data_IF_563000576038
#
_entry.id   IF_563000576038
#
_cell.length_a   1.000
_cell.length_b   1.000
_cell.length_c   1.000
_cell.angle_alpha   90.00
_cell.angle_beta   90.00
_cell.angle_gamma   90.00
#
_symmetry.space_group_name_H-M   'P 1'
#
loop_
_entity.id
_entity.type
_entity.pdbx_description
1 polymer ?
#
# COMPACT_ATOMS: atom_id res chain seq x y z
N UNK A 1 -8.54 -78.77 3.33
CA UNK A 1 -7.04 -78.31 3.77
C UNK A 1 -6.30 -76.81 3.02
N UNK A 2 -6.90 -77.19 1.67
CA UNK A 2 -5.62 -75.71 1.09
C UNK A 2 -7.13 -74.44 1.75
N UNK A 3 -8.24 -74.90 2.12
CA UNK A 3 -8.80 -74.01 2.06
C UNK A 3 -8.59 -72.72 3.40
N UNK A 4 -7.75 -73.43 4.26
CA UNK A 4 -7.46 -72.79 5.45
C UNK A 4 -6.54 -71.47 5.07
N UNK A 5 -5.66 -71.28 3.90
CA UNK A 5 -5.12 -70.38 3.46
C UNK A 5 -5.70 -69.66 3.00
N UNK A 6 -6.79 -69.81 2.53
CA UNK A 6 -7.14 -68.39 2.38
C UNK A 6 -8.17 -67.34 2.98
N UNK A 7 -8.32 -67.79 4.09
CA UNK A 7 -8.92 -66.94 5.43
C UNK A 7 -8.08 -66.25 5.69
N UNK A 8 -6.25 -66.40 6.02
CA UNK A 8 -5.61 -65.14 6.67
C UNK A 8 -5.07 -64.28 5.56
N UNK A 9 -5.23 -64.41 3.96
CA UNK A 9 -5.46 -63.52 3.64
C UNK A 9 -5.98 -62.20 3.32
N UNK A 10 -7.47 -62.08 3.63
CA UNK A 10 -8.45 -61.65 3.28
C UNK A 10 -7.81 -60.31 4.87
N UNK A 11 -7.83 -61.72 5.41
CA UNK A 11 -7.92 -60.11 6.96
C UNK A 11 -6.57 -59.30 7.13
N UNK A 12 -5.29 -59.97 6.51
CA UNK A 12 -4.20 -59.07 6.55
C UNK A 12 -3.86 -58.07 5.51
N UNK A 13 -4.89 -58.09 4.02
CA UNK A 13 -4.99 -57.12 3.61
C UNK A 13 -5.74 -55.28 4.15
N UNK A 14 -6.64 -56.05 4.77
CA UNK A 14 -7.61 -55.08 5.11
C UNK A 14 -7.08 -54.49 6.37
N UNK A 15 -6.55 -54.57 6.99
CA UNK A 15 -5.84 -53.63 8.20
C UNK A 15 -4.59 -53.04 7.80
N UNK A 16 -4.14 -53.48 6.63
CA UNK A 16 -2.66 -52.58 6.39
C UNK A 16 -3.37 -51.36 5.69
N UNK A 17 -4.32 -51.17 5.10
CA UNK A 17 -4.66 -50.41 3.88
C UNK A 17 -5.76 -49.41 4.88
N UNK A 18 -6.20 -49.80 6.31
CA UNK A 18 -7.05 -48.75 6.86
C UNK A 18 -5.73 -47.62 7.76
N UNK A 19 -4.57 -48.77 8.00
CA UNK A 19 -3.32 -47.50 8.97
C UNK A 19 -3.05 -46.91 8.50
N UNK A 20 -2.75 -46.80 6.46
CA UNK A 20 -2.18 -45.99 6.36
C UNK A 20 -2.56 -44.70 6.06
N UNK A 21 -4.01 -44.72 5.90
CA UNK A 21 -4.95 -43.62 5.56
C UNK A 21 -5.07 -42.91 5.83
N UNK A 22 -5.14 -43.18 7.33
CA UNK A 22 -5.07 -42.14 8.85
C UNK A 22 -3.86 -40.80 8.82
N UNK A 23 -2.93 -41.25 8.32
CA UNK A 23 -1.67 -40.53 8.27
C UNK A 23 -1.95 -39.15 7.28
N UNK A 24 -2.61 -39.42 6.28
CA UNK A 24 -2.96 -38.30 5.29
C UNK A 24 -3.64 -37.16 5.26
N UNK A 25 -4.48 -37.31 5.75
CA UNK A 25 -5.93 -36.57 6.45
C UNK A 25 -5.39 -35.51 7.39
N UNK A 26 -4.77 -35.71 8.07
CA UNK A 26 -4.37 -35.16 9.12
C UNK A 26 -3.55 -33.64 8.59
N UNK A 27 -3.68 -32.66 8.61
CA UNK A 27 -2.94 -31.59 8.26
C UNK A 27 -2.12 -30.85 9.47
N UNK A 28 -0.78 -32.17 9.98
CA UNK A 28 -0.37 -32.04 11.16
C UNK A 28 0.25 -30.46 10.82
N UNK A 29 -0.43 -29.18 11.41
CA UNK A 29 0.53 -27.82 11.72
C UNK A 29 1.57 -28.38 12.67
N UNK A 30 2.66 -28.58 12.24
CA UNK A 30 4.26 -28.38 13.22
C UNK A 30 3.44 -27.01 13.63
N UNK A 31 3.95 -27.26 15.06
CA UNK A 31 4.09 -25.89 16.47
C UNK A 31 5.18 -25.09 15.75
N UNK A 32 6.05 -25.71 15.12
CA UNK A 32 7.29 -25.02 14.66
C UNK A 32 7.54 -24.73 13.35
N UNK A 33 6.66 -24.68 12.77
CA UNK A 33 6.23 -24.13 11.17
C UNK A 33 5.75 -22.62 11.11
N UNK A 34 6.68 -21.59 11.49
CA UNK A 34 6.76 -20.63 11.49
C UNK A 34 6.43 -19.80 10.48
N UNK A 35 5.01 -19.33 9.80
CA UNK A 35 4.56 -19.41 8.66
C UNK A 35 4.87 -17.67 8.66
N UNK A 36 5.64 -17.31 7.87
CA UNK A 36 5.57 -16.10 7.35
C UNK A 36 4.00 -15.20 8.04
N UNK A 37 4.00 -14.03 8.09
CA UNK A 37 3.22 -13.35 8.70
C UNK A 37 2.84 -13.52 7.52
N UNK A 38 1.03 -12.82 7.30
CA UNK A 38 0.66 -12.58 6.20
C UNK A 38 0.98 -11.36 5.58
N UNK A 39 1.17 -11.23 4.41
CA UNK A 39 1.85 -9.78 3.91
C UNK A 39 1.13 -8.78 4.37
N UNK A 40 1.52 -7.68 5.66
CA UNK A 40 0.83 -6.97 5.74
C UNK A 40 0.06 -5.60 4.64
N UNK A 41 -1.81 -5.88 5.15
CA UNK A 41 -2.26 -5.16 4.14
C UNK A 41 -1.42 -4.37 3.43
N UNK A 42 -0.83 -4.28 2.38
CA UNK A 42 -0.76 -3.17 1.99
C UNK A 42 -1.38 -1.90 2.27
N UNK A 43 -0.90 -1.21 3.65
CA UNK A 43 -0.95 0.10 4.25
C UNK A 43 -1.68 1.05 2.92
N UNK A 44 -2.88 1.19 2.91
CA UNK A 44 -3.89 1.88 1.97
C UNK A 44 -3.20 3.21 1.33
N UNK A 45 -2.51 3.28 0.31
CA UNK A 45 -1.78 4.54 0.15
C UNK A 45 -2.17 5.27 -0.81
N UNK A 46 -1.73 6.37 -1.16
CA UNK A 46 -2.62 7.39 -2.15
C UNK A 46 -1.47 8.42 -2.36
N UNK A 47 -1.78 9.16 -3.38
CA UNK A 47 -0.88 9.70 -4.00
C UNK A 47 -1.46 11.45 -4.57
N UNK A 48 -0.22 11.91 -4.64
CA UNK A 48 -0.64 13.83 -4.63
C UNK A 48 -0.05 13.91 -6.03
N UNK A 49 -0.85 14.39 -6.86
CA UNK A 49 -0.74 14.54 -8.33
C UNK A 49 -0.77 16.29 -8.15
N UNK A 50 -0.14 17.30 -8.96
CA UNK A 50 -1.37 18.56 -9.34
C UNK A 50 0.01 19.03 -10.35
N UNK A 51 -0.27 20.57 -10.64
CA UNK A 51 0.11 21.34 -10.63
C UNK A 51 0.62 23.11 -10.29
N UNK A 52 2.16 23.27 -10.60
CA UNK A 52 1.89 24.87 -9.43
C UNK A 52 1.96 25.87 -11.00
N UNK A 53 1.46 26.81 -10.82
CA UNK A 53 0.78 27.92 -11.57
C UNK A 53 0.78 28.97 -11.38
N UNK A 54 1.01 30.29 -11.78
CA UNK A 54 1.22 31.37 -11.46
C UNK A 54 -0.42 32.31 -11.72
N UNK A 55 -0.77 33.53 -11.16
CA UNK A 55 -2.02 33.83 -10.93
C UNK A 55 -2.66 33.73 -12.23
N UNK A 56 -1.66 33.94 -13.67
CA UNK A 56 -2.36 34.57 -15.07
C UNK A 56 -2.06 32.93 -15.56
N UNK A 57 -1.92 31.43 -15.09
CA UNK A 57 -2.40 30.33 -15.17
C UNK A 57 -0.79 29.80 -15.83
N UNK A 58 -0.07 30.47 -15.77
CA UNK A 58 1.27 29.71 -16.39
C UNK A 58 1.96 28.74 -15.25
N UNK A 59 2.20 27.76 -16.21
CA UNK A 59 2.90 26.36 -15.55
C UNK A 59 4.43 27.38 -15.41
N UNK A 60 4.89 26.67 -13.31
CA UNK A 60 5.87 27.28 -12.91
C UNK A 60 6.63 26.04 -12.65
N UNK A 61 8.23 26.24 -13.22
CA UNK A 61 9.04 25.24 -13.70
C UNK A 61 9.75 25.03 -12.27
N UNK A 62 10.80 24.17 -11.43
CA UNK A 62 11.36 24.63 -10.23
C UNK A 62 10.29 25.20 -9.00
N UNK A 63 9.23 25.49 -9.14
CA UNK A 63 8.79 25.95 -8.12
C UNK A 63 9.06 24.75 -6.49
N UNK A 64 9.28 25.02 -5.42
CA UNK A 64 8.75 24.03 -4.09
C UNK A 64 7.71 23.68 -3.69
N UNK A 65 7.68 22.58 -4.07
CA UNK A 65 6.23 21.86 -3.60
C UNK A 65 6.27 21.44 -1.54
N UNK A 66 5.56 22.02 -0.87
CA UNK A 66 5.71 21.31 0.37
C UNK A 66 4.68 20.68 1.06
N UNK A 67 5.09 19.31 1.20
CA UNK A 67 3.48 18.30 1.77
C UNK A 67 4.23 18.07 3.57
N UNK A 68 3.23 18.61 4.18
CA UNK A 68 2.88 18.29 5.51
C UNK A 68 2.42 17.54 5.85
N UNK A 69 2.44 16.35 7.02
CA UNK A 69 1.88 15.56 7.90
C UNK A 69 1.13 16.26 8.95
N UNK A 70 -0.10 16.67 9.33
CA UNK A 70 -0.47 17.42 10.64
C UNK A 70 -0.26 16.63 11.58
N UNK A 71 0.17 15.27 11.92
CA UNK A 71 -0.14 14.40 12.69
C UNK A 71 1.28 14.41 13.41
N UNK A 72 2.44 14.03 12.45
CA UNK A 72 4.10 14.16 12.61
C UNK A 72 4.80 15.04 12.51
N UNK A 73 4.36 16.39 11.87
CA UNK A 73 4.70 17.31 11.47
C UNK A 73 5.80 16.60 10.83
N UNK A 74 5.87 16.00 9.58
CA UNK A 74 6.71 15.35 9.03
C UNK A 74 6.42 16.34 7.70
N UNK A 75 7.50 16.76 6.99
CA UNK A 75 7.47 17.80 6.05
C UNK A 75 8.51 16.90 4.51
N UNK A 76 7.87 16.65 3.84
CA UNK A 76 7.96 15.98 2.06
C UNK A 76 8.33 17.49 1.26
N UNK A 77 9.20 17.56 0.44
CA UNK A 77 9.21 18.51 -0.39
C UNK A 77 9.84 17.71 -2.18
N UNK A 78 9.07 18.16 -2.63
CA UNK A 78 9.74 18.42 -4.07
C UNK A 78 9.33 19.37 -5.21
N UNK A 79 10.17 19.31 -6.21
CA UNK A 79 9.95 20.44 -7.03
C UNK A 79 9.98 20.36 -8.25
N UNK A 80 9.00 21.13 -8.85
CA UNK A 80 7.94 20.94 -10.19
C UNK A 80 8.49 20.85 -11.34
N UNK A 81 8.26 20.31 -12.41
CA UNK A 81 9.44 20.01 -13.26
C UNK A 81 8.70 20.77 -14.59
N UNK A 82 9.37 21.00 -15.57
CA UNK A 82 9.16 21.73 -16.90
C UNK A 82 7.94 22.01 -17.35
N UNK A 83 6.77 21.39 -16.69
CA UNK A 83 5.37 21.49 -17.10
C UNK A 83 4.67 22.11 -15.92
N UNK A 84 5.60 22.51 -14.53
CA UNK A 84 5.20 22.82 -13.50
C UNK A 84 4.37 21.45 -12.62
N UNK A 85 4.28 20.47 -13.00
CA UNK A 85 3.55 18.86 -12.56
C UNK A 85 5.19 19.04 -11.37
N UNK A 86 4.41 18.12 -10.12
CA UNK A 86 4.63 18.18 -8.77
C UNK A 86 3.40 16.46 -8.53
N UNK A 87 4.67 15.31 -8.20
CA UNK A 87 4.03 14.32 -7.43
C UNK A 87 4.74 13.49 -6.60
N UNK A 88 3.53 13.33 -5.26
CA UNK A 88 3.94 12.94 -4.09
C UNK A 88 3.32 11.41 -4.08
N UNK A 89 4.34 9.89 -3.54
CA UNK A 89 3.56 9.14 -3.85
C UNK A 89 3.83 8.03 -2.59
N UNK A 90 2.68 7.51 -2.22
CA UNK A 90 3.39 6.31 -0.83
C UNK A 90 2.42 7.23 0.77
N UNK A 91 1.60 7.54 0.20
CA UNK A 91 0.89 8.55 1.20
C UNK A 91 0.18 8.23 2.14
N UNK A 92 -0.03 8.35 3.35
CA UNK A 92 -0.86 7.12 4.13
C UNK A 92 -2.24 8.28 3.84
N UNK A 93 -3.20 6.92 4.21
CA UNK A 93 -4.47 7.35 3.40
C UNK A 93 -5.49 7.90 4.59
N UNK A 94 -4.95 7.55 6.32
CA UNK A 94 -5.43 7.71 7.19
C UNK A 94 -4.68 8.85 7.64
N UNK A 95 -3.56 9.98 7.01
CA UNK A 95 -3.44 11.01 7.18
C UNK A 95 -3.69 11.99 6.74
N UNK A 96 -4.01 13.39 7.55
CA UNK A 96 -4.31 14.58 6.69
C UNK A 96 -2.79 15.29 6.56
N UNK A 97 -3.06 15.54 5.09
CA UNK A 97 -1.46 16.71 4.84
C UNK A 97 -1.80 18.10 4.52
N UNK A 98 -0.93 19.09 4.57
CA UNK A 98 -0.96 20.41 4.41
C UNK A 98 -0.08 20.39 3.25
N UNK A 99 -0.52 21.17 2.00
CA UNK A 99 0.63 21.50 0.82
C UNK A 99 0.48 22.64 0.74
N UNK A 100 1.55 23.52 -0.07
CA UNK A 100 1.73 24.74 -0.63
C UNK A 100 2.82 24.52 -1.32
N UNK A 101 3.02 25.69 -2.20
CA UNK A 101 4.18 25.82 -3.53
C UNK A 101 4.88 27.32 -3.21
N UNK A 102 6.30 27.27 -3.17
CA UNK A 102 7.06 28.36 -2.97
C UNK A 102 7.63 28.64 -4.39
N UNK A 103 7.92 29.85 -4.68
CA UNK A 103 7.96 30.46 -5.99
C UNK A 103 8.67 31.57 -6.34
N UNK A 104 10.05 31.54 -5.94
CA UNK A 104 10.98 32.91 -6.10
C UNK A 104 10.51 33.89 -4.85
N UNK A 105 10.40 33.48 -3.85
CA UNK A 105 9.81 34.35 -2.66
C UNK A 105 8.41 34.86 -2.53
N UNK A 106 7.38 33.74 -3.41
CA UNK A 106 5.50 33.79 -2.97
C UNK A 106 5.58 32.32 -3.05
N UNK A 107 4.53 32.60 -2.12
CA UNK A 107 4.23 31.14 -1.53
C UNK A 107 2.69 30.68 -1.76
N UNK A 108 2.09 29.60 -1.80
CA UNK A 108 1.11 29.44 -2.51
C UNK A 108 -0.04 29.46 -1.48
N UNK A 109 -1.32 29.44 -1.44
CA UNK A 109 -2.67 29.35 -0.19
C UNK A 109 -2.16 27.79 0.39
N UNK A 110 -2.28 27.72 1.50
CA UNK A 110 -1.95 25.89 2.06
C UNK A 110 -3.86 25.40 1.61
N UNK A 111 -3.03 24.02 0.91
CA UNK A 111 -4.72 23.31 0.56
C UNK A 111 -4.33 22.30 1.44
N UNK A 112 -5.41 21.43 1.94
CA UNK A 112 -5.83 20.45 3.01
C UNK A 112 -5.69 19.01 1.65
N UNK A 113 -5.12 17.83 2.29
CA UNK A 113 -5.52 16.77 1.87
C UNK A 113 -5.74 16.08 2.82
N UNK A 114 -7.03 15.60 2.99
CA UNK A 114 -8.06 14.93 4.29
C UNK A 114 -8.44 13.00 4.27
N UNK A 115 -7.96 13.26 5.10
CA UNK A 115 -7.73 11.17 5.40
C UNK A 115 -9.96 10.87 4.91
N UNK A 116 -10.81 11.55 4.62
CA UNK A 116 -11.74 11.70 4.40
C UNK A 116 -11.64 11.23 2.88
N UNK A 117 -10.87 11.58 2.32
CA UNK A 117 -10.84 11.92 0.67
C UNK A 117 -10.10 10.66 0.49
N UNK A 118 -10.76 9.38 -0.41
CA UNK A 118 -10.73 8.30 -0.20
C UNK A 118 -10.04 7.85 -1.84
N UNK A 119 -10.22 8.62 -2.33
CA UNK A 119 -9.27 8.80 -3.94
C UNK A 119 -8.10 8.61 -3.50
N UNK A 120 -7.66 7.44 -4.55
CA UNK A 120 -6.11 6.93 -4.87
C UNK A 120 -5.08 7.76 -5.29
N UNK A 121 -5.58 9.16 -6.39
CA UNK A 121 -4.74 10.05 -6.49
C UNK A 121 -5.94 11.44 -6.40
N UNK A 122 -4.76 12.10 -6.09
CA UNK A 122 -5.45 13.77 -5.45
C UNK A 122 -4.63 14.19 -6.75
N UNK A 123 -5.61 15.54 -7.37
CA UNK A 123 -5.34 16.27 -7.98
C UNK A 123 -5.52 17.65 -7.60
N UNK A 124 -4.46 18.76 -7.34
CA UNK A 124 -4.36 19.47 -6.54
C UNK A 124 -3.58 20.58 -7.37
N UNK A 125 -4.44 21.59 -7.92
CA UNK A 125 -3.60 23.04 -8.64
C UNK A 125 -3.36 24.15 -7.53
N UNK A 126 -2.18 24.28 -7.13
CA UNK A 126 -1.06 25.43 -6.27
C UNK A 126 -0.92 26.63 -7.07
N UNK A 127 -1.81 27.93 -6.74
CA UNK A 127 -1.23 28.70 -7.30
C UNK A 127 -0.31 30.02 -6.93
N UNK A 128 0.50 30.49 -7.21
CA UNK A 128 1.19 31.31 -6.85
C UNK A 128 1.07 32.86 -7.32
N UNK A 129 0.44 33.12 -6.38
CA UNK A 129 0.14 34.82 -6.27
C UNK A 129 0.80 35.97 -6.79
N UNK A 130 0.68 36.27 -7.90
CA UNK A 130 1.60 37.46 -8.31
C UNK A 130 2.08 38.59 -7.22
N UNK A 131 2.88 39.06 -7.06
CA UNK A 131 3.30 39.79 -6.33
C UNK A 131 3.14 41.59 -6.86
#
# INVERSE_FOLDING_TARGET
MPMRNMFRWGLLTSAVAMASLSLFGQGRQDPYVRYPPPPKAQAAIKSLVGEVVSSQGAKLSQAVVHLKDKQTLEVKTRISDEQGKYVFRGLDRDADYEVHAEYQGASSANRNVSHFDDRDEIYLVLEIPSK
#
